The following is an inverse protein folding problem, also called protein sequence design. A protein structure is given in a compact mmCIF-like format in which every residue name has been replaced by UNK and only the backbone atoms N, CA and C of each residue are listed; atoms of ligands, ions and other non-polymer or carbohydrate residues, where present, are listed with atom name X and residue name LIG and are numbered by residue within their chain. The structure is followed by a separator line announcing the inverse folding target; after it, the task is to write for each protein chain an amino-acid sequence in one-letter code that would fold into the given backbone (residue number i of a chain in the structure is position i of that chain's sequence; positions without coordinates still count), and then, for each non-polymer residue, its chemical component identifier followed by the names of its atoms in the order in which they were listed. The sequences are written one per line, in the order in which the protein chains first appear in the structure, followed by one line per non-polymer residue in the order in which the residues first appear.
data_IF_640854502551
#
_entry.id   IF_640854502551
#
_cell.length_a   1.000
_cell.length_b   1.000
_cell.length_c   1.000
_cell.angle_alpha   90.00
_cell.angle_beta   90.00
_cell.angle_gamma   90.00
#
_symmetry.space_group_name_H-M   'P 1'
#
loop_
_entity.id
_entity.type
_entity.pdbx_description
1 polymer ?
#
# COMPACT_ATOMS: atom_id res chain seq x y z
N UNK A 1 -39.15 -15.12 -32.80
CA UNK A 1 -38.75 -14.36 -31.83
C UNK A 1 -36.99 -14.78 -31.80
N UNK A 2 -36.16 -13.54 -32.59
CA UNK A 2 -35.08 -13.72 -32.60
C UNK A 2 -34.21 -12.93 -31.46
N UNK A 3 -33.25 -13.96 -30.26
CA UNK A 3 -32.97 -13.51 -29.24
C UNK A 3 -31.72 -12.60 -29.72
N UNK A 4 -31.66 -11.17 -29.35
CA UNK A 4 -30.51 -10.39 -29.73
C UNK A 4 -29.62 -10.67 -29.08
N UNK A 5 -28.22 -11.16 -30.07
CA UNK A 5 -26.48 -11.78 -29.48
C UNK A 5 -26.31 -10.63 -29.07
N UNK A 6 -25.99 -10.22 -27.97
CA UNK A 6 -24.95 -9.43 -26.78
C UNK A 6 -23.55 -9.62 -27.76
N UNK A 7 -22.99 -8.30 -28.40
CA UNK A 7 -22.07 -8.46 -28.91
C UNK A 7 -21.11 -7.80 -28.07
N UNK A 8 -20.37 -9.80 -27.42
CA UNK A 8 -19.80 -9.70 -26.18
C UNK A 8 -18.13 -9.23 -26.28
N UNK A 9 -17.68 -8.70 -27.68
CA UNK A 9 -16.26 -8.68 -28.06
C UNK A 9 -16.09 -7.05 -28.55
N UNK A 10 -15.11 -6.59 -28.35
CA UNK A 10 -15.07 -5.04 -28.72
C UNK A 10 -13.49 -5.01 -29.94
N UNK A 11 -13.77 -4.32 -30.25
CA UNK A 11 -12.06 -3.88 -31.80
C UNK A 11 -10.80 -3.55 -30.42
N UNK A 12 -9.69 -4.14 -31.04
CA UNK A 12 -8.95 -3.68 -29.87
C UNK A 12 -8.60 -1.78 -30.42
N UNK A 13 -8.69 -1.70 -31.63
CA UNK A 13 -8.75 -0.66 -32.17
C UNK A 13 -9.38 1.11 -31.51
N UNK A 14 -10.69 0.47 -31.37
CA UNK A 14 -11.51 0.98 -30.16
C UNK A 14 -11.09 1.31 -29.00
N UNK A 15 -9.85 1.46 -27.93
CA UNK A 15 -9.38 0.76 -26.67
C UNK A 15 -8.63 2.04 -26.61
N UNK A 16 -8.36 2.85 -25.59
CA UNK A 16 -7.70 3.52 -25.39
C UNK A 16 -5.66 2.87 -25.59
N UNK A 17 -5.49 3.64 -26.53
CA UNK A 17 -4.03 2.85 -26.39
C UNK A 17 -3.01 2.20 -25.45
N UNK A 18 -3.08 2.63 -23.81
CA UNK A 18 -2.57 2.39 -22.94
C UNK A 18 -3.27 0.95 -22.67
N UNK A 19 -4.69 0.65 -23.07
CA UNK A 19 -5.71 -0.32 -22.66
C UNK A 19 -5.11 -1.33 -23.52
N UNK A 20 -5.34 -1.03 -24.83
CA UNK A 20 -4.48 -1.77 -26.16
C UNK A 20 -3.37 -2.38 -26.11
N UNK A 21 -2.65 -1.28 -25.32
CA UNK A 21 -1.15 -2.28 -24.88
C UNK A 21 -1.22 -3.16 -24.03
N UNK A 22 -1.93 -3.09 -23.12
CA UNK A 22 -1.96 -3.76 -21.63
C UNK A 22 -2.83 -5.59 -22.31
N UNK A 23 -3.95 -5.58 -23.30
CA UNK A 23 -4.78 -6.52 -23.59
C UNK A 23 -4.14 -7.41 -24.54
N UNK A 24 -3.00 -6.62 -25.54
CA UNK A 24 -1.90 -7.39 -26.24
C UNK A 24 -0.81 -8.23 -25.62
N UNK A 25 -0.41 -7.26 -24.13
CA UNK A 25 0.91 -7.92 -24.37
C UNK A 25 0.32 -8.89 -22.94
N UNK A 26 -0.86 -9.03 -22.59
CA UNK A 26 -1.28 -10.20 -21.76
C UNK A 26 -1.88 -11.19 -23.15
N UNK A 27 -1.96 -11.15 -24.14
CA UNK A 27 -2.57 -12.53 -24.85
C UNK A 27 -3.99 -12.44 -25.10
N UNK A 28 -4.94 -11.10 -24.66
CA UNK A 28 -6.20 -11.63 -24.58
C UNK A 28 -6.76 -11.55 -25.97
N UNK A 29 -6.25 -10.63 -26.59
CA UNK A 29 -6.45 -10.53 -27.63
C UNK A 29 -6.94 -11.61 -28.87
N UNK A 30 -8.57 -11.62 -29.76
CA UNK A 30 -8.31 -13.18 -30.53
C UNK A 30 -7.63 -12.69 -32.41
N UNK A 31 -7.48 -14.03 -33.18
CA UNK A 31 -7.06 -13.80 -34.41
C UNK A 31 -7.37 -12.54 -35.31
N UNK A 32 -9.20 -11.90 -34.50
CA UNK A 32 -9.82 -11.41 -35.46
C UNK A 32 -9.10 -9.72 -34.72
N UNK A 33 -8.80 -9.63 -33.76
CA UNK A 33 -8.26 -8.31 -33.16
C UNK A 33 -8.70 -7.76 -32.36
N UNK A 34 -10.24 -8.20 -31.73
CA UNK A 34 -11.14 -8.63 -30.67
C UNK A 34 -10.96 -9.07 -28.98
N UNK A 35 -11.68 -8.55 -28.33
CA UNK A 35 -11.16 -8.77 -26.67
C UNK A 35 -12.49 -8.99 -25.78
N UNK A 36 -12.88 -9.55 -25.04
CA UNK A 36 -13.65 -9.65 -24.56
C UNK A 36 -14.23 -8.32 -23.47
N UNK A 37 -15.33 -7.82 -24.12
CA UNK A 37 -15.64 -6.49 -23.10
C UNK A 37 -15.73 -6.56 -21.53
N UNK A 38 -15.97 -7.88 -20.89
CA UNK A 38 -15.47 -8.38 -19.38
C UNK A 38 -14.38 -8.10 -19.02
N UNK A 39 -12.99 -8.43 -19.78
CA UNK A 39 -11.29 -8.07 -19.63
C UNK A 39 -10.94 -6.46 -20.16
N UNK A 40 -11.62 -6.17 -20.48
CA UNK A 40 -11.95 -4.73 -20.92
C UNK A 40 -12.30 -3.91 -19.56
N UNK A 41 -13.42 -4.22 -18.97
CA UNK A 41 -13.67 -3.77 -18.09
C UNK A 41 -12.85 -3.76 -16.91
N UNK A 42 -12.61 -5.10 -16.20
CA UNK A 42 -11.80 -5.23 -15.50
C UNK A 42 -10.55 -4.81 -15.40
N UNK A 43 -9.94 -4.68 -16.73
CA UNK A 43 -8.51 -3.93 -16.75
C UNK A 43 -8.57 -2.38 -16.54
N UNK A 44 -9.94 -2.16 -17.19
CA UNK A 44 -10.10 -0.54 -17.64
C UNK A 44 -10.44 -0.17 -15.83
N UNK A 45 -10.98 -0.58 -14.98
CA UNK A 45 -10.94 -0.55 -13.42
C UNK A 45 -9.35 -0.60 -12.92
N UNK A 46 -8.37 -1.29 -13.61
CA UNK A 46 -7.22 -1.40 -12.91
C UNK A 46 -6.62 -0.36 -13.17
N UNK A 47 -6.84 0.07 -14.23
CA UNK A 47 -5.84 1.16 -15.33
C UNK A 47 -6.60 2.48 -14.60
N UNK A 48 -7.78 2.71 -14.04
CA UNK A 48 -7.79 4.06 -13.55
C UNK A 48 -8.14 3.93 -12.05
N UNK A 49 -7.29 2.75 -11.30
CA UNK A 49 -6.72 2.36 -10.35
C UNK A 49 -5.80 2.55 -9.88
N UNK A 50 -5.11 2.46 -10.71
CA UNK A 50 -3.29 1.85 -10.13
C UNK A 50 -2.15 3.03 -11.41
N UNK A 51 -3.18 3.26 -12.08
CA UNK A 51 -2.26 4.25 -13.22
C UNK A 51 -2.53 5.87 -12.99
N UNK A 52 -1.75 6.90 -12.60
CA UNK A 52 -1.89 8.12 -12.69
C UNK A 52 -1.83 8.54 -13.74
N UNK A 53 -2.92 9.54 -13.58
CA UNK A 53 -3.21 10.22 -15.39
C UNK A 53 -1.40 10.88 -15.87
N UNK A 54 -1.14 10.26 -16.85
CA UNK A 54 0.14 10.38 -17.32
C UNK A 54 0.10 12.00 -17.53
N UNK A 55 0.98 13.12 -17.16
CA UNK A 55 1.58 14.40 -17.24
C UNK A 55 1.60 14.23 -18.74
N UNK A 56 1.13 15.72 -19.12
CA UNK A 56 0.95 15.97 -20.65
C UNK A 56 2.76 15.70 -20.55
N UNK A 57 3.58 15.98 -21.81
CA UNK A 57 4.61 15.91 -22.05
C UNK A 57 5.70 17.59 -22.03
N UNK A 58 6.23 17.66 -21.10
CA UNK A 58 6.99 18.74 -20.37
C UNK A 58 7.48 19.59 -22.01
N UNK A 59 6.81 20.81 -22.13
CA UNK A 59 7.28 21.70 -23.20
C UNK A 59 8.59 22.25 -22.46
N UNK A 60 9.37 21.92 -23.78
CA UNK A 60 11.26 22.40 -23.51
C UNK A 60 11.04 24.12 -23.63
N UNK A 61 11.75 24.62 -22.23
CA UNK A 61 11.81 25.67 -22.04
C UNK A 61 14.11 25.76 -22.08
N UNK A 62 14.17 27.12 -23.17
CA UNK A 62 15.35 27.33 -23.71
C UNK A 62 15.96 28.05 -22.12
N UNK A 63 17.18 27.53 -22.51
CA UNK A 63 18.26 27.71 -21.36
C UNK A 63 18.42 29.36 -21.74
N UNK A 64 18.42 30.12 -20.54
CA UNK A 64 19.22 31.42 -20.31
C UNK A 64 20.06 31.47 -19.49
N UNK A 65 21.48 31.95 -19.27
CA UNK A 65 22.76 32.45 -18.94
C UNK A 65 21.74 33.28 -18.04
N UNK A 66 23.32 32.77 -16.66
CA UNK A 66 24.34 33.63 -16.09
C UNK A 66 23.94 35.42 -16.20
N UNK A 67 23.94 35.49 -14.43
CA UNK A 67 24.52 37.03 -14.24
C UNK A 67 24.39 37.29 -12.79
N UNK A 68 25.54 37.68 -12.16
CA UNK A 68 25.68 37.86 -10.88
C UNK A 68 25.58 39.30 -10.01
N UNK A 69 25.71 39.19 -9.02
CA UNK A 69 26.07 40.75 -8.44
C UNK A 69 24.69 41.30 -7.61
N UNK A 70 25.09 41.68 -6.27
CA UNK A 70 24.43 42.66 -4.74
C UNK A 70 23.88 42.95 -4.22
N UNK A 71 23.48 42.76 -3.53
CA UNK A 71 22.54 43.84 -2.43
C UNK A 71 23.71 44.92 -2.25
N UNK A 72 22.75 46.52 -1.32
CA UNK A 72 22.25 46.34 -0.41
C UNK A 72 21.43 47.23 0.07
N UNK A 73 20.64 46.59 1.32
CA UNK A 73 20.13 47.79 2.57
C UNK A 73 19.54 49.11 2.54
N UNK A 74 18.72 50.01 3.05
CA UNK A 74 18.46 50.80 3.36
C UNK A 74 16.55 51.09 3.23
N UNK A 75 16.19 50.51 4.93
CA UNK A 75 15.69 51.55 5.58
C UNK A 75 14.46 52.85 5.74
N UNK A 76 13.37 52.59 7.08
CA UNK A 76 12.79 53.15 7.86
C UNK A 76 11.59 54.36 6.99
N UNK A 77 10.42 54.35 6.85
CA UNK A 77 9.33 55.09 7.51
C UNK A 77 8.16 55.07 7.22
N UNK A 78 7.44 54.90 8.40
CA UNK A 78 5.42 55.30 8.08
C UNK A 78 5.87 56.51 8.85
N UNK A 79 4.74 57.09 8.99
CA UNK A 79 3.16 57.40 8.35
C UNK A 79 2.76 58.75 7.44
N UNK A 80 1.13 58.73 7.28
CA UNK A 80 0.06 59.37 7.62
C UNK A 80 -0.51 59.30 6.28
N UNK A 81 -2.00 59.91 6.73
CA UNK A 81 -2.78 60.58 5.66
C UNK A 81 -4.27 59.70 5.84
N UNK A 82 -4.92 60.07 6.72
CA UNK A 82 -6.07 60.33 6.66
C UNK A 82 -7.04 60.98 5.81
N UNK A 83 -8.66 61.03 5.67
CA UNK A 83 -9.59 59.88 4.81
C UNK A 83 -10.37 60.97 3.72
N UNK A 84 -11.10 60.41 2.90
CA UNK A 84 -12.32 61.40 2.54
C UNK A 84 -13.55 59.95 2.26
N UNK A 85 -14.61 60.63 2.83
CA UNK A 85 -16.20 60.26 2.58
C UNK A 85 -16.27 59.64 1.18
N UNK A 86 -17.00 58.80 0.81
CA UNK A 86 -18.83 58.65 1.54
C UNK A 86 -19.89 58.69 0.50
N UNK A 87 -20.77 57.03 0.91
CA UNK A 87 -22.25 57.44 0.74
C UNK A 87 -22.56 55.67 1.25
N UNK A 88 -24.39 55.99 1.19
CA UNK A 88 -24.55 54.92 2.43
C UNK A 88 -25.22 53.85 1.48
N UNK A 89 -25.39 52.31 2.04
CA UNK A 89 -26.34 51.37 1.82
C UNK A 89 -28.01 51.68 0.90
N UNK A 90 -28.46 51.14 0.16
CA UNK A 90 -29.50 51.01 -0.19
C UNK A 90 -30.24 49.21 -0.18
N UNK A 91 -31.39 49.38 0.92
CA UNK A 91 -32.39 48.93 1.05
C UNK A 91 -32.69 48.04 0.60
N UNK A 92 -32.99 46.63 0.07
CA UNK A 92 -33.68 46.17 -0.38
C UNK A 92 -34.18 44.29 0.42
N UNK A 93 -35.58 44.86 1.11
CA UNK A 93 -35.94 43.64 1.52
C UNK A 93 -36.45 42.98 0.48
N UNK A 94 -35.82 41.58 0.90
CA UNK A 94 -36.35 39.99 0.01
C UNK A 94 -37.46 39.51 1.16
N UNK A 95 -38.00 39.30 0.84
CA UNK A 95 -39.16 38.23 1.26
C UNK A 95 -38.56 36.42 1.33
N UNK A 96 -37.76 36.11 1.85
CA UNK A 96 -37.72 34.52 1.79
C UNK A 96 -38.67 33.71 2.84
N UNK A 97 -39.39 33.67 1.93
CA UNK A 97 -40.71 32.44 2.33
C UNK A 97 -39.50 31.26 3.35
N UNK A 98 -39.88 31.41 5.09
CA UNK A 98 -39.52 29.91 5.44
C UNK A 98 -39.86 29.00 5.04
N UNK A 99 -39.30 27.91 4.23
CA UNK A 99 -39.69 26.68 3.24
C UNK A 99 -39.74 25.70 4.96
N UNK A 100 -40.95 25.68 5.25
CA UNK A 100 -40.89 24.68 6.78
C UNK A 100 -40.08 23.22 6.62
N UNK A 101 -39.07 23.15 6.37
CA UNK A 101 -38.57 21.72 6.54
C UNK A 101 -39.28 21.25 7.98
N UNK A 102 -40.68 20.03 7.37
CA UNK A 102 -40.97 19.16 8.41
C UNK A 102 -39.97 17.80 8.95
N UNK A 103 -39.84 18.01 10.43
CA UNK A 103 -38.55 16.92 10.78
C UNK A 103 -38.45 15.70 10.47
N UNK A 104 -37.56 15.15 9.37
CA UNK A 104 -37.24 13.68 9.49
C UNK A 104 -37.33 12.84 10.54
N UNK A 105 -38.62 11.83 10.12
CA UNK A 105 -38.59 10.74 11.97
C UNK A 105 -37.96 9.77 12.03
N UNK A 106 -37.27 9.25 10.07
CA UNK A 106 -36.85 7.78 10.42
C UNK A 106 -35.36 8.06 9.68
N UNK A 107 -34.10 7.95 10.03
CA UNK A 107 -32.71 7.80 9.63
C UNK A 107 -32.66 6.97 8.01
N UNK A 108 -31.84 7.74 7.35
CA UNK A 108 -31.69 7.04 5.99
C UNK A 108 -31.15 5.43 6.11
N UNK A 109 -30.41 4.69 4.98
CA UNK A 109 -29.88 3.31 5.52
C UNK A 109 -28.20 4.10 5.16
N UNK A 110 -28.40 5.13 4.99
CA UNK A 110 -27.10 5.65 5.08
C UNK A 110 -26.34 6.21 6.27
N UNK A 111 -27.35 6.68 7.02
CA UNK A 111 -27.09 6.98 8.30
C UNK A 111 -27.13 5.82 9.17
N UNK A 112 -28.08 4.96 9.19
CA UNK A 112 -27.81 3.35 10.08
C UNK A 112 -26.72 2.59 9.61
N UNK A 113 -26.60 2.41 8.31
CA UNK A 113 -25.41 2.08 7.75
C UNK A 113 -23.85 2.89 8.60
N UNK A 114 -23.82 4.26 8.71
CA UNK A 114 -22.75 4.98 9.40
C UNK A 114 -22.97 4.70 10.46
N UNK A 115 -23.57 4.83 11.48
CA UNK A 115 -23.80 4.62 12.84
C UNK A 115 -23.45 2.70 13.00
N UNK A 116 -24.06 1.83 11.96
CA UNK A 116 -23.01 0.50 12.12
C UNK A 116 -21.89 0.39 12.47
N UNK A 117 -20.79 0.89 11.24
CA UNK A 117 -19.91 1.37 11.21
C UNK A 117 -18.87 1.96 11.98
N UNK A 118 -19.39 3.12 13.27
CA UNK A 118 -19.36 3.70 14.06
C UNK A 118 -19.20 2.11 15.35
N UNK A 119 -20.42 1.85 15.27
CA UNK A 119 -20.13 0.83 16.68
C UNK A 119 -19.24 -0.16 16.06
N UNK A 120 -18.80 -0.95 15.13
CA UNK A 120 -17.71 -1.88 14.45
C UNK A 120 -16.54 -1.76 14.94
N UNK A 121 -16.17 -0.23 14.47
CA UNK A 121 -15.13 0.66 14.84
C UNK A 121 -15.28 0.77 16.32
N UNK A 122 -15.52 0.59 16.70
CA UNK A 122 -15.90 0.65 18.79
C UNK A 122 -15.65 -0.36 19.29
N UNK A 123 -15.94 -1.56 18.71
CA UNK A 123 -16.04 -2.99 18.84
C UNK A 123 -14.54 -3.53 18.83
N UNK A 124 -14.26 -3.52 17.84
CA UNK A 124 -12.67 -2.83 17.27
C UNK A 124 -11.64 -2.82 17.77
N UNK A 125 -11.88 -1.14 18.59
CA UNK A 125 -10.73 -0.70 19.28
C UNK A 125 -10.44 -2.18 20.60
N UNK A 126 -11.28 -2.14 21.21
CA UNK A 126 -11.42 -3.15 22.30
C UNK A 126 -11.36 -4.62 22.23
N UNK A 127 -11.37 -4.87 21.03
CA UNK A 127 -11.45 -6.74 20.13
C UNK A 127 -11.07 -6.81 19.28
N UNK A 128 -9.74 -5.90 19.17
CA UNK A 128 -8.85 -5.52 17.36
C UNK A 128 -8.41 -7.54 17.27
N UNK A 129 -8.94 -7.96 15.94
CA UNK A 129 -8.80 -8.80 15.32
C UNK A 129 -10.21 -10.53 15.86
N UNK A 130 -10.91 -9.59 15.84
CA UNK A 130 -12.40 -9.78 16.33
C UNK A 130 -12.80 -10.40 14.62
N UNK A 131 -13.45 -12.00 14.64
CA UNK A 131 -14.04 -11.78 12.74
C UNK A 131 -15.19 -11.39 12.69
N UNK A 132 -15.70 -11.21 11.61
CA UNK A 132 -17.09 -10.54 11.16
C UNK A 132 -18.48 -11.36 12.31
N UNK A 133 -18.56 -12.79 12.33
CA UNK A 133 -19.45 -13.74 13.31
C UNK A 133 -19.57 -12.85 14.08
N UNK A 134 -18.09 -12.70 15.40
CA UNK A 134 -18.30 -12.04 16.57
C UNK A 134 -18.56 -10.91 16.59
N UNK A 135 -18.33 -9.70 15.40
CA UNK A 135 -18.79 -8.76 16.05
C UNK A 135 -20.22 -8.80 15.79
N UNK A 136 -20.78 -9.61 14.71
CA UNK A 136 -22.51 -9.59 14.27
C UNK A 136 -23.09 -10.17 15.43
N UNK A 137 -22.39 -11.05 16.56
CA UNK A 137 -23.35 -11.73 17.59
C UNK A 137 -23.28 -10.12 19.22
N UNK A 138 -22.00 -9.68 18.98
CA UNK A 138 -21.40 -8.88 19.72
C UNK A 138 -22.14 -7.36 19.49
N UNK A 139 -22.68 -7.65 18.37
CA UNK A 139 -23.71 -5.97 18.16
C UNK A 139 -25.13 -6.66 17.70
N UNK A 140 -25.31 -7.66 18.31
CA UNK A 140 -26.77 -8.32 17.90
C UNK A 140 -27.21 -7.86 16.76
N UNK A 141 -26.27 -8.11 15.48
CA UNK A 141 -26.72 -7.23 13.94
C UNK A 141 -26.22 -8.35 13.18
N UNK A 142 -27.26 -8.43 11.84
CA UNK A 142 -27.05 -9.45 10.80
C UNK A 142 -25.96 -9.41 10.61
N UNK A 143 -25.12 -10.44 10.43
CA UNK A 143 -23.64 -10.58 9.59
C UNK A 143 -23.39 -10.20 7.78
N UNK A 144 -24.89 -10.21 7.31
CA UNK A 144 -24.96 -9.10 6.09
C UNK A 144 -24.63 -7.86 6.20
N UNK A 145 -25.00 -7.07 7.10
CA UNK A 145 -24.97 -5.58 7.73
C UNK A 145 -24.07 -5.21 8.28
N UNK A 146 -23.27 -6.66 9.26
CA UNK A 146 -21.70 -6.30 9.74
C UNK A 146 -20.89 -6.62 9.07
N UNK A 147 -20.69 -7.42 7.37
CA UNK A 147 -19.89 -7.33 6.67
C UNK A 147 -19.81 -5.99 5.49
N UNK A 148 -21.07 -5.80 5.27
CA UNK A 148 -21.27 -4.31 4.49
C UNK A 148 -20.42 -3.26 5.14
N UNK A 149 -20.98 -2.76 6.68
CA UNK A 149 -20.46 -2.07 7.46
C UNK A 149 -18.74 -1.73 8.17
N UNK A 150 -18.44 -2.63 8.23
CA UNK A 150 -17.15 -2.83 8.66
C UNK A 150 -16.04 -2.91 7.55
N UNK A 151 -16.38 -2.29 5.73
CA UNK A 151 -15.52 -2.07 4.93
C UNK A 151 -14.52 -1.39 5.24
N UNK A 152 -14.84 -0.16 5.70
CA UNK A 152 -14.73 1.50 6.42
C UNK A 152 -13.12 0.80 7.47
N UNK A 153 -13.37 0.20 8.11
CA UNK A 153 -12.59 -0.79 9.38
C UNK A 153 -12.08 -1.77 9.47
N UNK A 154 -12.25 -2.74 8.25
CA UNK A 154 -11.60 -4.00 7.68
C UNK A 154 -10.47 -4.35 8.44
N UNK A 155 -9.50 -3.23 8.59
CA UNK A 155 -7.94 -3.33 8.75
C UNK A 155 -7.68 -4.46 10.12
N UNK A 156 -8.61 -4.41 10.72
CA UNK A 156 -8.13 -4.56 12.45
C UNK A 156 -9.38 -5.92 12.80
N UNK A 157 -10.04 -6.52 11.29
CA UNK A 157 -11.02 -7.74 11.30
C UNK A 157 -10.03 -9.05 11.08
N UNK A 158 -10.03 -10.40 11.37
CA UNK A 158 -9.45 -11.20 11.50
C UNK A 158 -10.40 -12.19 10.39
N UNK A 159 -9.94 -12.55 9.01
CA UNK A 159 -11.10 -14.04 8.85
C UNK A 159 -11.07 -15.45 9.73
N UNK A 160 -12.29 -16.13 9.86
CA UNK A 160 -12.04 -17.09 10.41
C UNK A 160 -10.71 -18.32 10.01
N UNK A 161 -10.36 -18.24 9.30
CA UNK A 161 -9.34 -19.42 8.45
C UNK A 161 -7.85 -18.80 9.12
N UNK A 162 -8.31 -17.38 9.48
CA UNK A 162 -6.70 -15.92 9.67
C UNK A 162 -6.53 -16.64 11.55
N UNK A 163 -7.65 -16.93 12.02
CA UNK A 163 -7.50 -17.17 13.51
C UNK A 163 -6.45 -18.68 14.03
N UNK A 164 -5.92 -19.21 13.54
CA UNK A 164 -4.77 -19.99 13.62
C UNK A 164 -4.10 -20.18 12.84
N UNK A 165 -2.55 -20.08 13.44
CA UNK A 165 -1.72 -20.29 12.57
C UNK A 165 -0.99 -21.28 12.07
N UNK A 166 -0.86 -20.71 10.64
CA UNK A 166 -0.86 -22.13 9.20
C UNK A 166 0.34 -22.81 9.88
N UNK A 167 0.11 -24.27 9.97
CA UNK A 167 1.17 -25.02 10.30
C UNK A 167 2.59 -24.91 9.15
N UNK A 168 2.08 -24.34 7.96
CA UNK A 168 3.16 -24.09 6.99
C UNK A 168 3.09 -22.95 6.45
N UNK A 169 3.96 -22.14 5.82
CA UNK A 169 4.08 -20.55 5.64
C UNK A 169 4.25 -21.43 3.81
N UNK A 170 3.14 -21.20 3.31
CA UNK A 170 3.18 -21.35 1.65
C UNK A 170 3.45 -20.39 1.06
N UNK A 171 4.58 -20.37 0.37
CA UNK A 171 5.16 -19.28 -0.52
C UNK A 171 4.18 -18.90 -1.92
N UNK A 172 4.27 -17.80 -2.35
CA UNK A 172 3.38 -17.86 -3.34
C UNK A 172 4.38 -18.22 -4.31
N UNK A 173 3.27 -18.95 -5.68
CA UNK A 173 4.20 -19.54 -6.73
C UNK A 173 5.16 -18.42 -6.92
N UNK A 174 5.36 -17.29 -7.36
CA UNK A 174 6.07 -15.90 -7.67
C UNK A 174 7.01 -16.06 -7.05
N UNK A 175 7.35 -16.18 -5.92
CA UNK A 175 8.32 -15.83 -4.57
C UNK A 175 8.86 -17.05 -4.90
N UNK A 176 8.40 -18.52 -4.99
CA UNK A 176 8.64 -19.60 -5.51
C UNK A 176 9.76 -19.65 -6.72
N UNK A 177 9.34 -19.27 -7.47
CA UNK A 177 9.88 -18.87 -8.94
C UNK A 177 11.22 -17.68 -8.70
N UNK A 178 11.13 -16.69 -8.11
CA UNK A 178 11.88 -15.58 -7.71
C UNK A 178 12.98 -16.43 -6.75
N UNK A 179 12.81 -17.22 -5.96
CA UNK A 179 13.63 -18.02 -5.40
C UNK A 179 14.66 -18.81 -5.71
N UNK A 180 14.38 -19.86 -7.24
CA UNK A 180 14.70 -20.47 -7.61
C UNK A 180 15.60 -20.01 -8.56
N UNK A 181 15.12 -18.48 -9.02
CA UNK A 181 16.18 -17.82 -9.80
C UNK A 181 17.21 -17.75 -9.21
N UNK A 182 16.74 -17.42 -7.98
CA UNK A 182 18.32 -16.40 -7.51
C UNK A 182 19.12 -17.57 -7.00
N UNK A 183 18.68 -19.01 -6.42
CA UNK A 183 19.59 -19.90 -6.61
C UNK A 183 20.07 -20.27 -7.54
N UNK A 184 19.49 -20.49 -8.62
CA UNK A 184 20.46 -20.08 -10.30
C UNK A 184 21.61 -19.75 -10.51
N UNK A 185 20.89 -18.86 -10.04
CA UNK A 185 21.64 -17.21 -10.45
C UNK A 185 22.97 -17.50 -9.30
N UNK A 186 23.23 -17.47 -8.08
CA UNK A 186 24.06 -18.15 -6.98
C UNK A 186 25.15 -19.12 -7.78
N UNK A 187 24.35 -20.19 -7.68
CA UNK A 187 25.24 -21.26 -8.57
C UNK A 187 26.00 -20.97 -9.68
N UNK A 188 25.20 -20.27 -10.50
CA UNK A 188 25.93 -20.01 -12.17
C UNK A 188 27.16 -19.02 -11.28
N UNK A 189 26.93 -17.70 -10.41
CA UNK A 189 28.14 -16.79 -10.30
C UNK A 189 29.35 -17.84 -9.65
N UNK A 190 29.03 -18.82 -8.89
CA UNK A 190 30.22 -19.41 -7.76
C UNK A 190 31.01 -20.18 -8.62
N UNK A 191 30.96 -20.54 -10.26
CA UNK A 191 31.48 -20.78 -11.17
C UNK A 191 32.09 -19.92 -11.40
N UNK A 192 32.49 -18.46 -11.64
CA UNK A 192 33.24 -17.46 -12.18
C UNK A 192 33.56 -16.93 -11.11
N UNK A 193 33.34 -16.85 -10.07
CA UNK A 193 33.68 -16.34 -8.43
C UNK A 193 33.83 -16.68 -7.02
N UNK A 194 35.06 -17.27 -6.33
CA UNK A 194 34.79 -18.19 -5.23
C UNK A 194 35.89 -17.30 -4.53
N UNK A 195 35.42 -17.25 -3.14
CA UNK A 195 34.13 -17.25 -2.55
C UNK A 195 33.33 -15.73 -2.74
N UNK A 196 32.05 -16.39 -2.93
CA UNK A 196 31.13 -15.36 -3.49
C UNK A 196 30.88 -14.12 -2.74
N UNK A 197 30.94 -13.14 -2.62
CA UNK A 197 30.91 -11.53 -2.06
C UNK A 197 29.93 -10.93 -2.97
N UNK A 198 28.92 -10.23 -2.29
CA UNK A 198 28.19 -9.18 -2.55
C UNK A 198 28.26 -8.49 -3.65
N UNK A 199 29.92 -7.92 -3.86
CA UNK A 199 30.75 -6.91 -5.04
C UNK A 199 30.59 -7.93 -5.90
N UNK A 200 31.49 -9.12 -5.90
CA UNK A 200 31.63 -10.34 -7.05
C UNK A 200 29.87 -10.28 -7.83
N UNK A 201 29.53 -10.66 -7.22
CA UNK A 201 27.90 -11.15 -7.70
C UNK A 201 27.05 -10.22 -8.63
N UNK A 202 27.15 -8.78 -7.96
CA UNK A 202 26.48 -7.74 -8.63
C UNK A 202 27.67 -7.31 -9.87
N UNK A 203 28.70 -7.69 -9.65
CA UNK A 203 29.24 -7.22 -10.76
C UNK A 203 29.09 -8.23 -11.86
N UNK A 204 29.37 -9.52 -11.34
CA UNK A 204 28.71 -10.33 -12.63
C UNK A 204 27.46 -10.18 -13.18
N UNK A 205 26.24 -10.19 -12.45
CA UNK A 205 25.03 -9.43 -13.16
C UNK A 205 25.25 -8.21 -13.57
N UNK A 206 25.96 -7.08 -13.41
CA UNK A 206 26.19 -6.04 -14.01
C UNK A 206 26.91 -6.15 -15.11
N UNK A 207 27.37 -6.93 -15.61
CA UNK A 207 28.40 -7.23 -16.51
C UNK A 207 27.50 -8.38 -17.41
N UNK A 208 26.37 -8.57 -17.54
CA UNK A 208 25.51 -9.94 -18.08
C UNK A 208 25.83 -11.23 -18.13
N UNK A 209 27.05 -11.25 -16.95
CA UNK A 209 27.91 -12.66 -17.33
C UNK A 209 26.63 -13.72 -16.37
N UNK A 210 25.96 -13.36 -15.80
CA UNK A 210 24.62 -14.14 -14.40
C UNK A 210 23.52 -13.30 -14.77
N UNK A 211 22.36 -13.81 -14.82
CA UNK A 211 21.00 -13.40 -14.22
C UNK A 211 20.41 -13.50 -13.42
N UNK A 212 20.08 -12.59 -12.57
CA UNK A 212 19.66 -12.86 -11.40
C UNK A 212 19.22 -11.69 -10.40
N UNK A 213 18.26 -11.75 -9.34
CA UNK A 213 17.56 -10.87 -8.85
C UNK A 213 18.69 -10.06 -7.73
N UNK A 214 18.90 -8.72 -7.76
CA UNK A 214 19.86 -7.76 -7.04
C UNK A 214 20.27 -8.92 -5.48
N UNK A 215 21.17 -8.51 -5.15
CA UNK A 215 21.76 -8.81 -3.80
C UNK A 215 20.38 -8.51 -2.85
N UNK A 216 19.76 -7.66 -2.72
CA UNK A 216 18.70 -7.20 -1.56
C UNK A 216 17.80 -7.75 -1.16
N UNK A 217 17.32 -8.11 -2.96
CA UNK A 217 15.87 -8.75 -3.05
C UNK A 217 16.65 -10.18 -2.84
N UNK A 218 17.69 -11.24 -3.04
CA UNK A 218 18.56 -12.54 -2.42
C UNK A 218 18.14 -11.95 -0.97
N UNK A 219 19.11 -11.18 -0.03
CA UNK A 219 18.80 -11.29 1.08
C UNK A 219 17.30 -11.15 1.74
N UNK A 220 16.37 -10.42 1.16
CA UNK A 220 14.88 -10.48 1.73
C UNK A 220 13.99 -11.63 1.66
N UNK A 221 14.94 -12.89 0.15
CA UNK A 221 14.22 -14.33 0.33
C UNK A 221 14.75 -15.10 1.20
N UNK A 222 16.18 -15.07 1.50
CA UNK A 222 16.51 -16.23 2.31
C UNK A 222 17.48 -15.65 3.16
N UNK A 223 16.76 -14.12 4.11
CA UNK A 223 17.11 -13.72 5.08
C UNK A 223 18.33 -13.55 5.32
N UNK A 224 19.48 -14.11 4.74
CA UNK A 224 20.93 -13.36 4.70
C UNK A 224 21.53 -13.80 3.29
N UNK A 225 22.43 -13.32 2.70
CA UNK A 225 23.62 -14.12 1.31
C UNK A 225 24.04 -14.96 1.87
N UNK A 226 24.95 -15.25 3.07
CA UNK A 226 25.56 -16.18 4.26
C UNK A 226 24.33 -17.31 4.10
N UNK A 227 22.78 -17.49 4.82
CA UNK A 227 22.05 -18.48 4.12
C UNK A 227 21.63 -18.48 2.60
N UNK A 228 21.61 -17.65 1.96
CA UNK A 228 21.24 -17.91 0.32
C UNK A 228 22.47 -18.62 0.00
N UNK A 229 23.46 -18.56 -0.25
CA UNK A 229 24.97 -19.06 -0.28
C UNK A 229 24.79 -20.90 -0.05
N UNK A 230 24.55 -21.20 1.32
CA UNK A 230 24.25 -22.35 1.70
C UNK A 230 23.18 -23.13 1.27
N UNK A 231 22.15 -22.62 0.96
CA UNK A 231 21.08 -23.40 0.18
C UNK A 231 21.46 -23.40 -0.95
N UNK A 232 22.62 -23.56 -1.83
CA UNK A 232 23.04 -23.98 -3.22
C UNK A 232 24.34 -24.49 -3.05
N UNK A 233 24.68 -24.97 -1.69
CA UNK A 233 25.80 -25.63 -1.51
C UNK A 233 27.42 -24.65 -1.90
N UNK A 234 27.12 -23.58 -2.47
CA UNK A 234 28.17 -22.87 -2.55
C UNK A 234 28.96 -21.33 -0.99
N UNK A 235 30.07 -21.02 -1.17
CA UNK A 235 31.28 -20.69 -0.41
C UNK A 235 30.72 -19.17 -0.41
N UNK A 236 30.15 -18.87 0.70
CA UNK A 236 29.71 -17.30 0.74
C UNK A 236 31.61 -16.91 0.60
N UNK A 237 31.46 -15.42 0.69
CA UNK A 237 32.57 -14.68 0.98
C UNK A 237 32.52 -13.76 2.76
N UNK A 238 33.52 -13.68 3.27
CA UNK A 238 33.40 -13.67 4.45
C UNK A 238 32.50 -12.55 5.27
N UNK A 239 31.76 -12.07 6.27
CA UNK A 239 30.97 -11.55 7.18
C UNK A 239 31.60 -10.43 6.57
N UNK A 240 31.42 -8.61 5.90
CA UNK A 240 32.39 -7.72 6.34
C UNK A 240 31.99 -6.83 7.75
N UNK A 241 31.29 -7.57 8.97
CA UNK A 241 31.48 -7.24 10.16
C UNK A 241 30.91 -8.58 10.93
N UNK A 242 31.97 -8.96 11.91
CA UNK A 242 31.74 -10.16 13.15
C UNK A 242 31.01 -9.61 13.69
N UNK A 243 31.00 -8.91 14.33
CA UNK A 243 29.61 -8.65 15.51
C UNK A 243 28.44 -7.68 14.91
N UNK A 244 27.62 -8.30 14.52
CA UNK A 244 26.35 -7.95 14.03
C UNK A 244 25.46 -8.32 14.90
N UNK A 245 25.03 -7.18 15.70
CA UNK A 245 24.16 -7.27 17.31
C UNK A 245 22.53 -6.89 16.25
N UNK A 246 21.74 -7.44 16.37
CA UNK A 246 20.26 -7.08 15.44
C UNK A 246 19.66 -6.50 16.97
N UNK A 247 19.26 -4.88 16.60
CA UNK A 247 18.86 -4.05 17.19
C UNK A 247 17.18 -4.51 17.78
N UNK A 248 16.72 -5.42 16.85
CA UNK A 248 14.98 -5.64 17.40
C UNK A 248 14.87 -7.21 17.03
N UNK A 249 14.40 -7.44 18.09
CA UNK A 249 14.15 -9.32 18.27
C UNK A 249 12.60 -9.15 17.22
N UNK A 250 12.16 -9.99 17.07
CA UNK A 250 10.78 -10.01 16.29
C UNK A 250 9.55 -9.94 16.77
N UNK A 251 9.59 -10.26 18.06
CA UNK A 251 8.68 -9.95 19.23
C UNK A 251 8.78 -8.28 19.33
N UNK A 252 9.55 -7.66 19.48
CA UNK A 252 9.72 -6.13 19.46
C UNK A 252 9.24 -5.34 18.26
N UNK A 253 9.75 -5.89 16.80
CA UNK A 253 9.06 -5.65 15.64
C UNK A 253 7.21 -5.90 15.75
N UNK A 254 7.01 -6.91 16.28
CA UNK A 254 5.41 -7.25 16.08
C UNK A 254 4.41 -6.37 17.06
N UNK A 255 5.43 -5.49 18.28
CA UNK A 255 4.94 -4.50 19.12
C UNK A 255 5.15 -3.38 18.70
N UNK A 256 5.65 -3.04 17.74
CA UNK A 256 5.40 -1.60 16.99
C UNK A 256 4.55 -1.68 15.93
N UNK A 257 4.26 -2.71 15.11
CA UNK A 257 3.18 -3.18 14.19
C UNK A 257 1.67 -3.32 14.72
N UNK A 258 1.82 -3.61 15.75
CA UNK A 258 0.58 -3.52 16.94
C UNK A 258 0.09 -1.60 17.11
N UNK A 259 0.93 -1.25 17.81
CA UNK A 259 1.25 0.20 18.22
C UNK A 259 0.66 0.86 16.74
N UNK A 260 1.12 0.34 15.70
CA UNK A 260 0.50 0.98 14.31
C UNK A 260 -0.56 0.44 13.99
N UNK A 261 -1.44 -0.51 14.54
CA UNK A 261 -3.00 -0.75 14.07
C UNK A 261 -3.42 -0.23 15.10
N UNK A 262 -3.14 -0.05 16.07
CA UNK A 262 -4.16 0.68 16.87
C UNK A 262 -4.00 2.34 16.91
N UNK A 263 -3.56 2.91 15.50
CA UNK A 263 -3.82 4.26 15.74
C UNK A 263 -4.65 4.57 15.29
N UNK A 264 -5.68 5.39 15.16
CA UNK A 264 -7.17 5.69 14.54
C UNK A 264 -7.14 6.40 13.17
N UNK A 265 -5.40 7.20 13.13
CA UNK A 265 -5.21 8.48 12.22
C UNK A 265 -5.15 7.12 10.82
N UNK A 266 -4.84 6.18 11.16
CA UNK A 266 -4.56 4.98 9.90
C UNK A 266 -5.61 3.57 9.93
N UNK A 267 -5.16 3.05 8.43
CA UNK A 267 -6.09 2.02 8.16
C UNK A 267 -5.51 0.74 7.64
N UNK A 268 -4.02 0.54 8.84
CA UNK A 268 -3.30 -0.67 8.87
C UNK A 268 -2.40 -0.37 7.49
N UNK A 269 -2.64 0.00 6.23
CA UNK A 269 -1.95 -0.21 4.84
C UNK A 269 -0.55 -0.36 4.95
N UNK A 270 0.27 -0.65 4.16
CA UNK A 270 1.71 -0.71 4.14
C UNK A 270 2.70 0.39 4.11
N UNK A 271 2.08 0.99 3.34
CA UNK A 271 2.96 2.32 3.15
C UNK A 271 1.90 3.54 4.06
N UNK A 272 1.17 3.23 4.77
CA UNK A 272 1.08 3.82 6.25
C UNK A 272 1.91 3.99 7.58
N UNK A 273 2.10 2.58 7.30
CA UNK A 273 3.34 2.08 8.42
C UNK A 273 4.43 3.35 8.55
N UNK A 274 4.90 3.36 7.38
CA UNK A 274 6.36 4.37 7.08
C UNK A 274 6.04 6.07 7.65
N UNK A 275 4.58 6.66 6.87
CA UNK A 275 4.44 7.74 7.14
C UNK A 275 4.16 7.84 8.85
N UNK A 276 3.33 6.59 9.24
CA UNK A 276 3.06 6.59 11.12
C UNK A 276 4.26 6.70 11.76
N UNK A 277 5.75 5.95 11.38
CA UNK A 277 7.17 5.99 11.81
C UNK A 277 7.85 7.49 11.57
N UNK A 278 7.62 7.89 10.50
CA UNK A 278 8.07 9.28 10.41
C UNK A 278 7.32 10.64 11.30
N UNK A 279 6.37 10.12 11.70
CA UNK A 279 5.53 11.04 12.86
C UNK A 279 5.95 11.09 14.18
N UNK A 280 6.60 9.46 14.64
CA UNK A 280 6.45 9.02 15.58
C UNK A 280 7.83 9.10 16.35
N UNK A 281 8.95 9.01 15.32
CA UNK A 281 10.46 9.16 15.27
C UNK A 281 10.53 9.86 16.05
N UNK A 282 9.81 10.65 16.12
CA UNK A 282 10.72 12.27 17.24
C UNK A 282 10.84 11.58 18.68
N UNK A 283 10.39 10.75 19.34
CA UNK A 283 10.75 10.18 20.50
C UNK A 283 10.90 9.01 21.22
N UNK A 284 10.95 8.36 19.50
CA UNK A 284 11.75 6.93 20.10
C UNK A 284 12.20 5.93 18.46
N UNK A 285 12.53 5.18 18.79
CA UNK A 285 13.08 4.76 16.95
C UNK A 285 12.12 3.48 16.78
N UNK A 286 11.92 3.63 15.92
CA UNK A 286 10.58 2.78 15.21
C UNK A 286 11.29 2.09 13.69
N UNK A 287 11.44 0.57 13.48
CA UNK A 287 12.04 0.39 12.70
C UNK A 287 10.84 0.38 11.33
N UNK A 288 12.30 0.61 10.36
CA UNK A 288 11.29 0.96 8.42
C UNK A 288 10.79 -0.11 8.11
N UNK A 289 9.50 -0.56 7.29
CA UNK A 289 8.88 -1.42 6.90
C UNK A 289 10.02 -2.24 6.13
N UNK A 290 10.83 -1.63 5.84
CA UNK A 290 11.79 -2.67 5.03
C UNK A 290 12.62 -3.61 6.73
N UNK A 291 12.68 -3.12 7.53
CA UNK A 291 13.15 -4.30 8.65
C UNK A 291 11.98 -5.07 9.27
N UNK A 292 10.84 -4.35 9.29
CA UNK A 292 9.93 -5.17 9.39
C UNK A 292 9.17 -6.06 8.48
N UNK A 293 9.93 -6.23 7.47
CA UNK A 293 9.86 -7.65 6.68
C UNK A 293 11.00 -8.54 6.46
N UNK A 294 12.00 -7.76 6.50
CA UNK A 294 13.17 -8.60 7.05
C UNK A 294 12.72 -9.86 7.80
N UNK A 295 12.60 -9.02 9.33
CA UNK A 295 12.91 -9.35 10.47
C UNK A 295 11.91 -10.99 10.88
N UNK A 296 10.70 -10.01 10.54
CA UNK A 296 9.27 -11.25 10.41
C UNK A 296 9.07 -11.96 9.53
N UNK A 297 9.30 -12.19 8.35
CA UNK A 297 9.39 -12.34 7.03
C UNK A 297 7.86 -12.15 6.23
N UNK A 298 7.97 -12.42 5.19
CA UNK A 298 6.46 -12.50 4.01
C UNK A 298 6.09 -11.21 3.54
N UNK A 299 5.36 -11.53 3.64
CA UNK A 299 4.21 -10.02 3.01
C UNK A 299 3.47 -9.42 4.37
N UNK A 300 3.22 -7.90 3.82
CA UNK A 300 2.52 -6.95 4.91
C UNK A 300 1.39 -7.86 5.29
N UNK A 301 0.37 -8.07 4.43
CA UNK A 301 -0.79 -9.04 5.08
C UNK A 301 -0.93 -10.07 6.12
N UNK A 302 0.70 -11.26 6.13
CA UNK A 302 0.44 -12.44 6.98
C UNK A 302 1.35 -11.46 8.22
N UNK A 303 1.98 -10.33 8.53
CA UNK A 303 2.66 -9.36 9.40
C UNK A 303 1.60 -9.30 9.98
N UNK A 304 0.74 -8.35 9.06
CA UNK A 304 -0.41 -7.63 9.98
C UNK A 304 -1.65 -8.91 10.41
N UNK A 305 -1.72 -10.04 10.18
CA UNK A 305 -2.51 -10.75 10.55
C UNK A 305 -2.06 -11.64 11.76
N UNK A 306 -0.63 -11.65 11.66
CA UNK A 306 0.48 -11.95 13.05
C UNK A 306 0.03 -11.15 14.26
N UNK A 307 0.15 -10.20 13.94
CA UNK A 307 -0.18 -8.94 14.79
C UNK A 307 -1.67 -8.96 15.50
N UNK A 308 -2.53 -8.84 14.44
CA UNK A 308 -3.90 -9.14 15.32
C UNK A 308 -4.28 -10.54 15.88
N UNK A 309 -3.61 -11.21 15.75
CA UNK A 309 -3.88 -12.71 16.68
C UNK A 309 -3.29 -12.29 17.68
N UNK A 310 -1.92 -11.75 17.87
CA UNK A 310 -1.46 -11.47 19.07
C UNK A 310 -2.28 -10.07 19.88
N UNK A 311 -2.43 -9.71 19.19
CA UNK A 311 -3.82 -8.23 19.82
C UNK A 311 -5.26 -8.99 20.56
N UNK A 312 -5.33 -10.30 19.65
CA UNK A 312 -6.72 -10.73 20.16
C UNK A 312 -6.17 -12.01 21.17
N UNK A 313 -5.12 -12.48 21.19
CA UNK A 313 -5.00 -13.44 22.14
C UNK A 313 -4.83 -12.61 23.65
N UNK A 314 -5.08 -11.21 23.99
CA UNK A 314 -4.84 -10.59 24.78
C UNK A 314 -6.20 -10.36 25.53
N UNK A 315 -7.38 -10.01 24.84
CA UNK A 315 -8.72 -10.20 25.46
C UNK A 315 -9.58 -11.23 24.79
N UNK A 316 -9.08 -12.77 24.08
CA UNK A 316 -9.28 -13.61 23.78
C UNK A 316 -8.98 -14.75 25.00
N UNK A 317 -8.63 -14.41 25.42
CA UNK A 317 -7.52 -15.34 26.75
C UNK A 317 -8.66 -15.75 27.57
#
# INVERSE_FOLDING_TARGET
MSKREVTTKVSVADLPAALARVVSDLGLVDENGRVNREHVRTLGEFVVRFVPASQPPAAERPVSRVGDVDSPAGEVATPTGRPRRGRPPRDTASRAGTVGTRPRTRPTKAEVRGELTRRIAEHLRQCPGSTLAEIADALGAPLTDVSVSAKPVDWLVLEESDLVEPPMRTESEAIAATRERAKAALAAASLLAGPLSHQAYTTLVREGRVRGPSVARIVQLFGSWTAACAEVGVASGEPLRKNYERRWTREEILDHVERFLAEPAHRGASHQFDAWRAAVNGDGSVPSLGTVRNLVGGTWSEIRTTALRRMRARWAA
#
